data_IF_312325177697
#
_entry.id   IF_312325177697
#
_cell.length_a   1.000
_cell.length_b   1.000
_cell.length_c   1.000
_cell.angle_alpha   90.00
_cell.angle_beta   90.00
_cell.angle_gamma   90.00
#
_symmetry.space_group_name_H-M   'P 1'
#
loop_
_entity.id
_entity.type
_entity.pdbx_description
1 polymer ?
#
# COMPACT_ATOMS: atom_id res chain seq x y z
N UNK A 1 9.10 -3.06 -4.24
CA UNK A 1 9.21 -3.61 -5.48
C UNK A 1 7.98 -2.94 -6.07
N UNK A 2 8.56 -3.04 -7.61
CA UNK A 2 6.87 -2.03 -8.48
C UNK A 2 6.03 -3.22 -8.38
N UNK A 3 4.69 -3.41 -8.76
CA UNK A 3 3.94 -4.63 -8.87
C UNK A 3 3.14 -3.47 -9.93
N UNK A 4 3.53 -4.00 -10.89
CA UNK A 4 2.82 -3.42 -12.77
C UNK A 4 1.65 -4.27 -13.23
N UNK A 5 1.52 -5.34 -13.00
CA UNK A 5 0.82 -6.49 -13.79
C UNK A 5 -0.41 -6.63 -12.16
N UNK A 6 -1.42 -7.37 -13.15
CA UNK A 6 -3.03 -7.40 -12.15
C UNK A 6 -2.76 -8.51 -11.54
N UNK A 7 -1.88 -9.32 -11.61
CA UNK A 7 -1.72 -10.58 -10.72
C UNK A 7 -0.77 -10.10 -9.88
N UNK A 8 0.12 -9.10 -9.42
CA UNK A 8 0.64 -8.76 -8.93
C UNK A 8 0.22 -7.18 -7.57
N UNK A 9 -0.44 -6.81 -8.46
CA UNK A 9 -1.34 -5.63 -8.12
C UNK A 9 -2.45 -6.69 -6.38
N UNK A 10 -3.00 -7.51 -7.27
CA UNK A 10 -3.60 -8.28 -6.62
C UNK A 10 -3.02 -8.82 -5.23
N UNK A 11 -1.84 -9.62 -5.51
CA UNK A 11 -1.01 -10.12 -4.54
C UNK A 11 -0.66 -9.76 -3.54
N UNK A 12 -0.03 -8.47 -3.33
CA UNK A 12 0.19 -7.55 -2.83
C UNK A 12 1.61 -7.65 -1.86
N UNK A 13 0.68 -8.38 -0.45
CA UNK A 13 1.60 -8.69 1.03
C UNK A 13 1.49 -10.28 0.84
N UNK A 14 0.34 -10.56 0.43
CA UNK A 14 -0.02 -12.43 0.41
C UNK A 14 0.62 -13.33 0.92
N UNK A 15 0.57 -14.06 1.52
CA UNK A 15 1.86 -15.28 1.76
C UNK A 15 3.27 -14.65 2.08
N UNK A 16 3.49 -13.12 1.58
CA UNK A 16 4.87 -13.08 1.67
C UNK A 16 5.39 -12.53 3.17
N UNK A 17 6.92 -12.54 3.37
CA UNK A 17 7.27 -12.05 4.19
C UNK A 17 7.10 -9.70 4.22
N UNK A 18 7.42 -9.05 5.25
CA UNK A 18 7.17 -8.12 5.60
C UNK A 18 8.24 -7.68 4.36
N UNK A 19 7.61 -6.39 3.28
CA UNK A 19 8.74 -6.10 2.43
C UNK A 19 8.16 -4.15 1.90
N UNK A 20 8.34 -3.69 1.29
CA UNK A 20 8.00 -2.41 0.48
C UNK A 20 7.27 -2.67 -0.43
N UNK A 21 6.07 -2.40 -1.11
CA UNK A 21 5.45 -2.40 -2.08
C UNK A 21 4.91 -1.02 -2.33
N UNK A 22 5.08 -1.07 -3.89
CA UNK A 22 4.30 0.16 -4.29
C UNK A 22 3.36 -0.39 -5.60
N UNK A 23 2.12 0.27 -5.40
CA UNK A 23 0.84 -0.36 -6.09
C UNK A 23 0.58 0.83 -6.83
N UNK A 24 1.37 0.53 -8.15
CA UNK A 24 0.38 1.63 -9.33
C UNK A 24 -1.09 1.57 -9.56
N UNK A 25 -1.72 2.86 -9.66
CA UNK A 25 -3.22 2.64 -10.26
C UNK A 25 -4.06 1.71 -9.66
N UNK A 26 -3.68 2.20 -8.18
CA UNK A 26 -4.67 1.19 -7.22
C UNK A 26 -5.23 2.04 -5.63
N UNK A 27 -6.42 2.15 -5.91
CA UNK A 27 -7.34 3.23 -4.54
C UNK A 27 -8.02 1.93 -3.70
N UNK A 28 -7.81 0.70 -3.68
CA UNK A 28 -8.32 0.17 -2.92
C UNK A 28 -7.41 -1.17 -2.44
N UNK A 29 -7.09 -1.59 -1.53
CA UNK A 29 -6.08 -2.71 -1.20
C UNK A 29 -7.12 -3.99 0.12
N UNK A 30 -6.39 -5.22 0.08
CA UNK A 30 -7.35 -6.09 1.17
C UNK A 30 -5.91 -6.55 1.85
N UNK A 31 -5.96 -7.23 3.12
CA UNK A 31 -5.53 -7.63 3.91
C UNK A 31 -5.98 -9.06 4.11
N UNK A 32 -7.08 -9.67 3.78
CA UNK A 32 -7.31 -11.04 4.22
C UNK A 32 -6.43 -12.20 4.02
N UNK A 33 -5.10 -12.30 3.48
CA UNK A 33 -4.29 -13.45 3.67
C UNK A 33 -3.00 -12.84 4.09
N UNK A 34 -2.71 -11.34 4.92
CA UNK A 34 -1.53 -10.75 5.22
C UNK A 34 -1.64 -11.24 6.79
N UNK A 35 -0.52 -12.00 7.37
CA UNK A 35 -0.38 -12.26 8.80
C UNK A 35 0.03 -11.06 9.69
N UNK A 36 0.44 -10.30 8.98
CA UNK A 36 1.15 -9.31 9.79
C UNK A 36 0.09 -7.61 9.90
N UNK A 37 0.21 -6.63 10.98
CA UNK A 37 0.11 -5.57 10.32
C UNK A 37 1.09 -4.52 9.75
N UNK A 38 0.64 -3.73 9.08
CA UNK A 38 1.59 -2.80 8.34
C UNK A 38 0.84 -1.10 7.97
N UNK A 39 1.47 -0.57 7.10
CA UNK A 39 0.89 1.00 6.75
C UNK A 39 1.10 0.94 5.43
N UNK A 40 -0.14 1.30 5.66
CA UNK A 40 -0.67 1.94 3.83
C UNK A 40 -1.05 3.39 3.41
N UNK A 41 0.05 3.74 2.76
CA UNK A 41 0.05 4.99 2.58
C UNK A 41 -1.00 5.22 1.30
N UNK A 42 -1.43 5.84 0.85
CA UNK A 42 -2.52 6.20 0.04
C UNK A 42 -1.91 7.81 -0.54
N UNK A 43 -1.41 7.27 -1.83
CA UNK A 43 -0.77 8.58 -2.90
C UNK A 43 -1.77 9.20 -3.78
N UNK A 44 -1.52 10.34 -4.13
CA UNK A 44 -1.58 11.20 -5.50
C UNK A 44 -0.90 10.52 -6.29
N UNK A 45 -1.19 10.93 -7.73
CA UNK A 45 -0.23 10.68 -8.90
C UNK A 45 1.18 11.41 -9.25
N UNK A 46 1.22 12.14 -7.91
CA UNK A 46 2.98 12.72 -7.76
C UNK A 46 3.60 11.72 -6.87
N UNK A 47 2.90 10.51 -6.06
CA UNK A 47 3.51 9.75 -5.45
C UNK A 47 3.48 10.35 -3.98
N UNK A 48 2.75 11.57 -3.42
CA UNK A 48 2.74 12.20 -2.30
C UNK A 48 1.99 11.67 -1.45
N UNK A 49 1.84 11.78 -0.53
CA UNK A 49 1.60 10.94 0.61
C UNK A 49 0.25 11.33 1.04
N UNK A 50 -1.24 10.87 0.73
CA UNK A 50 -2.74 11.99 1.21
C UNK A 50 -2.94 11.25 2.20
N UNK A 51 -3.15 10.06 2.87
CA UNK A 51 -3.82 9.42 3.79
C UNK A 51 -2.59 7.91 4.61
N UNK A 52 -2.31 8.33 5.42
CA UNK A 52 -1.82 6.67 6.34
C UNK A 52 -2.91 5.90 7.12
N UNK A 53 -2.68 4.35 6.68
CA UNK A 53 -3.65 3.53 7.54
C UNK A 53 -2.54 2.61 7.87
N UNK A 54 -3.27 2.62 9.36
CA UNK A 54 -2.50 1.05 10.06
C UNK A 54 -3.43 0.07 9.56
N UNK A 55 -2.99 -0.80 8.77
CA UNK A 55 -3.82 -2.19 8.64
C UNK A 55 -3.64 -3.34 9.28
N UNK A 56 -4.97 -3.53 9.67
CA UNK A 56 -4.21 -5.26 10.48
C UNK A 56 -4.74 -6.43 9.62
N UNK A 57 -4.18 -7.34 10.22
CA UNK A 57 -4.31 -8.76 9.65
C UNK A 57 -5.72 -8.79 8.93
N UNK A 58 -6.22 -9.48 7.97
CA UNK A 58 -7.85 -9.86 7.71
C UNK A 58 -8.66 -8.67 7.57
N UNK A 59 -8.13 -7.68 6.86
CA UNK A 59 -9.00 -6.63 6.91
C UNK A 59 -9.61 -6.96 5.36
N UNK A 60 -10.94 -6.83 5.11
CA UNK A 60 -11.72 -7.20 3.95
C UNK A 60 -11.33 -6.25 2.89
N UNK A 61 -11.66 -5.07 3.05
CA UNK A 61 -11.46 -3.82 2.60
C UNK A 61 -10.88 -2.66 3.07
N UNK A 62 -9.87 -1.77 2.71
CA UNK A 62 -9.37 -0.63 3.08
C UNK A 62 -8.37 0.39 1.50
N UNK A 63 -10.03 1.20 1.44
CA UNK A 63 -9.46 1.98 0.44
C UNK A 63 -9.77 3.71 0.65
N UNK A 64 -8.91 4.15 -0.50
CA UNK A 64 -9.35 5.75 -0.38
C UNK A 64 -9.38 6.08 -1.92
N UNK A 65 -10.77 6.93 -1.93
CA UNK A 65 -11.11 6.92 -3.43
C UNK A 65 -10.56 7.87 -4.32
N UNK A 66 -9.74 8.78 -3.41
CA UNK A 66 -9.07 10.34 -4.18
C UNK A 66 -7.69 9.92 -4.35
N UNK A 67 -6.80 8.57 -3.94
CA UNK A 67 -5.83 7.96 -4.38
C UNK A 67 -5.51 7.07 -5.39
N UNK A 68 -4.49 7.18 -6.15
CA UNK A 68 -3.80 6.80 -7.19
C UNK A 68 -2.88 5.69 -7.33
N UNK A 69 -2.24 5.95 -6.28
CA UNK A 69 -1.41 4.77 -5.61
C UNK A 69 -1.65 3.79 -4.30
N UNK A 70 -1.21 3.10 -3.97
CA UNK A 70 -0.68 2.63 -2.69
C UNK A 70 0.62 2.31 -1.98
N UNK A 71 1.15 2.66 -1.17
CA UNK A 71 2.49 2.08 -0.80
C UNK A 71 2.23 1.19 0.43
N UNK A 72 2.87 0.19 0.31
CA UNK A 72 2.29 -0.79 1.67
C UNK A 72 3.72 -1.11 2.95
N UNK A 73 4.21 -0.71 3.55
CA UNK A 73 5.39 -1.11 4.30
C UNK A 73 5.13 -1.40 5.65
N UNK A 74 6.09 -2.42 6.36
CA UNK A 74 5.48 -2.90 7.79
C UNK A 74 6.09 -1.45 8.99
N UNK A 75 6.64 -0.80 8.40
CA UNK A 75 6.98 0.20 9.24
C UNK A 75 6.74 1.56 9.06
N UNK A 76 6.37 2.30 9.95
CA UNK A 76 6.02 4.05 9.51
C UNK A 76 7.48 4.88 9.13
N UNK A 77 7.25 5.14 7.54
CA UNK A 77 8.36 5.37 6.98
C UNK A 77 7.99 6.93 6.60
N UNK A 78 6.87 6.95 5.89
CA UNK A 78 6.58 8.74 5.65
C UNK A 78 5.75 9.34 6.19
N UNK A 79 5.53 10.72 6.12
CA UNK A 79 4.00 11.10 6.82
C UNK A 79 3.95 12.47 5.61
N UNK A 80 2.34 12.56 6.22
CA UNK A 80 1.36 13.07 4.95
C UNK A 80 1.84 14.72 4.62
N UNK A 81 2.10 14.28 3.32
CA UNK A 81 2.83 15.52 2.36
C UNK A 81 3.98 15.34 1.67
N UNK A 82 4.59 14.45 2.68
CA UNK A 82 5.70 13.39 1.49
C UNK A 82 5.57 12.80 0.63
N UNK A 83 6.79 12.84 -0.58
CA UNK A 83 7.31 12.28 -1.64
C UNK A 83 7.37 10.90 -1.39
N UNK A 84 6.96 9.87 -1.73
CA UNK A 84 7.32 8.47 -1.87
C UNK A 84 8.72 8.62 -2.36
N UNK A 85 10.02 8.07 -2.41
CA UNK A 85 10.71 8.08 -2.81
C UNK A 85 10.80 6.01 -3.18
N UNK A 86 10.69 5.98 -4.60
CA UNK A 86 10.70 4.48 -5.04
C UNK A 86 11.77 4.27 -5.50
N UNK A 87 12.99 3.37 -5.38
CA UNK A 87 14.21 3.19 -6.45
C UNK A 87 13.73 1.91 -7.16
#
# INVERSE_FOLDING_TARGET
>A
MICKSLFSKVRGLMFSRPRDLLLLDVNSIHSFFVFFSFYAYFLDEDFKVMEIRKVRPFSLLVENRDCKHVFESKELKYKIGEKVKYE
#
